data_IF_965624182855
#
_entry.id   IF_965624182855
#
_cell.length_a   1.000
_cell.length_b   1.000
_cell.length_c   1.000
_cell.angle_alpha   90.00
_cell.angle_beta   90.00
_cell.angle_gamma   90.00
#
_symmetry.space_group_name_H-M   'P 1'
#
loop_
_entity.id
_entity.type
_entity.pdbx_description
1 polymer ?
#
# COMPACT_ATOMS: atom_id res chain seq x y z
N UNK A 1 -60.60 18.74 -53.18
CA UNK A 1 -60.35 17.44 -52.29
C UNK A 1 -59.31 16.60 -51.98
N UNK A 2 -59.54 15.59 -52.89
CA UNK A 2 -58.18 14.90 -53.22
C UNK A 2 -56.61 15.37 -52.80
N UNK A 3 -56.54 16.44 -53.73
CA UNK A 3 -54.69 16.71 -53.37
C UNK A 3 -54.88 17.78 -52.15
N UNK A 4 -55.84 18.11 -51.17
CA UNK A 4 -55.59 18.64 -49.86
C UNK A 4 -55.28 17.20 -49.26
N UNK A 5 -56.02 16.55 -49.37
CA UNK A 5 -56.10 15.14 -48.52
C UNK A 5 -54.72 14.41 -48.48
N UNK A 6 -53.62 14.54 -49.69
CA UNK A 6 -52.83 14.08 -49.98
C UNK A 6 -51.55 14.98 -49.64
N UNK A 7 -51.72 16.07 -49.79
CA UNK A 7 -50.91 17.26 -49.16
C UNK A 7 -51.04 17.31 -47.50
N UNK A 8 -52.09 17.09 -46.83
CA UNK A 8 -52.63 16.40 -45.65
C UNK A 8 -51.72 15.15 -45.28
N UNK A 9 -51.80 14.05 -45.60
CA UNK A 9 -50.86 12.74 -45.43
C UNK A 9 -49.69 12.90 -45.64
N UNK A 10 -48.71 13.68 -46.54
CA UNK A 10 -47.36 13.99 -46.76
C UNK A 10 -47.31 14.84 -45.42
N UNK A 11 -47.82 15.85 -44.94
CA UNK A 11 -47.46 16.19 -43.51
C UNK A 11 -47.36 15.72 -42.62
N UNK A 12 -48.10 14.60 -42.27
CA UNK A 12 -48.56 13.55 -41.18
C UNK A 12 -47.04 13.07 -41.00
N UNK A 13 -46.78 12.44 -42.57
CA UNK A 13 -45.61 11.46 -42.04
C UNK A 13 -44.53 12.15 -42.06
N UNK A 14 -44.30 13.71 -42.54
CA UNK A 14 -43.06 14.49 -42.08
C UNK A 14 -42.91 14.48 -40.51
N UNK A 15 -44.50 14.98 -39.82
CA UNK A 15 -44.19 15.37 -38.84
C UNK A 15 -44.01 14.36 -37.27
N UNK A 16 -44.57 12.89 -38.55
CA UNK A 16 -43.71 11.79 -37.85
C UNK A 16 -42.81 11.18 -37.72
N UNK A 17 -41.88 11.14 -39.27
CA UNK A 17 -40.36 11.37 -39.31
C UNK A 17 -39.51 12.44 -38.23
N UNK A 18 -40.25 13.60 -38.30
CA UNK A 18 -39.23 14.42 -37.36
C UNK A 18 -39.43 13.89 -35.73
N UNK A 19 -40.47 13.71 -35.42
CA UNK A 19 -40.99 13.56 -34.40
C UNK A 19 -40.07 11.57 -33.88
N UNK A 20 -39.80 11.09 -34.60
CA UNK A 20 -39.14 10.18 -34.49
C UNK A 20 -37.71 10.17 -34.64
N UNK A 21 -37.07 11.25 -35.16
CA UNK A 21 -35.93 11.66 -35.42
C UNK A 21 -35.81 12.24 -33.74
N UNK A 22 -36.05 13.45 -33.32
CA UNK A 22 -36.45 13.78 -32.12
C UNK A 22 -36.25 13.01 -30.66
N UNK A 23 -37.18 11.75 -31.12
CA UNK A 23 -36.91 10.82 -29.66
C UNK A 23 -35.67 9.80 -29.89
N UNK A 24 -35.22 9.67 -31.37
CA UNK A 24 -33.78 8.82 -31.21
C UNK A 24 -32.95 9.53 -30.64
N UNK A 25 -32.86 11.11 -30.76
CA UNK A 25 -31.16 12.02 -30.36
C UNK A 25 -32.20 11.69 -28.68
N UNK A 26 -32.47 12.37 -28.25
CA UNK A 26 -33.48 11.82 -27.02
C UNK A 26 -32.67 11.05 -26.78
N UNK A 27 -32.91 10.02 -26.90
CA UNK A 27 -33.08 8.58 -26.02
C UNK A 27 -31.52 8.82 -26.09
N UNK A 28 -30.51 9.01 -27.35
CA UNK A 28 -28.97 8.43 -27.47
C UNK A 28 -28.48 9.79 -26.59
N UNK A 29 -29.31 10.80 -26.44
CA UNK A 29 -28.38 11.69 -25.17
C UNK A 29 -28.84 11.18 -23.89
N UNK A 30 -29.85 10.75 -23.44
CA UNK A 30 -30.18 10.38 -22.10
C UNK A 30 -29.53 8.61 -21.70
N UNK A 31 -29.32 8.16 -22.63
CA UNK A 31 -28.17 7.24 -22.25
C UNK A 31 -27.26 7.33 -22.87
N UNK A 32 -26.42 8.63 -23.33
CA UNK A 32 -25.12 9.23 -22.88
C UNK A 32 -24.83 9.86 -21.34
N UNK A 33 -25.87 10.23 -20.93
CA UNK A 33 -25.44 11.13 -20.04
C UNK A 33 -25.81 9.69 -18.87
N UNK A 34 -26.36 8.64 -18.77
CA UNK A 34 -26.54 7.56 -17.80
C UNK A 34 -24.90 6.80 -17.81
N UNK A 35 -24.49 6.85 -18.83
CA UNK A 35 -22.99 6.20 -19.08
C UNK A 35 -21.94 6.95 -18.35
N UNK A 36 -22.30 8.30 -18.48
CA UNK A 36 -21.31 9.14 -18.22
C UNK A 36 -20.88 8.93 -16.38
N UNK A 37 -22.29 9.16 -16.00
CA UNK A 37 -22.56 8.94 -14.61
C UNK A 37 -22.68 8.02 -13.72
N UNK A 38 -22.64 6.45 -14.84
CA UNK A 38 -21.85 5.10 -14.13
C UNK A 38 -21.01 5.12 -14.19
N UNK A 39 -19.69 5.65 -14.95
CA UNK A 39 -18.75 5.88 -14.69
C UNK A 39 -18.04 6.52 -14.24
N UNK A 40 -18.82 8.19 -13.70
CA UNK A 40 -17.88 8.69 -12.89
C UNK A 40 -18.28 8.10 -11.34
N UNK A 41 -19.38 7.57 -11.24
CA UNK A 41 -19.84 6.56 -10.18
C UNK A 41 -18.52 5.54 -9.85
N UNK A 42 -18.24 4.75 -10.95
CA UNK A 42 -17.48 3.59 -10.74
C UNK A 42 -15.97 4.23 -10.32
N UNK A 43 -15.76 5.21 -11.14
CA UNK A 43 -14.47 5.57 -10.53
C UNK A 43 -14.25 6.00 -9.69
N UNK A 44 -15.44 6.98 -8.63
CA UNK A 44 -15.17 7.01 -7.05
C UNK A 44 -15.59 5.80 -6.67
N UNK A 45 -16.03 4.80 -6.89
CA UNK A 45 -16.11 3.84 -6.05
C UNK A 45 -14.42 3.13 -5.87
N UNK A 46 -13.84 2.95 -6.94
CA UNK A 46 -12.73 2.34 -7.01
C UNK A 46 -11.84 2.95 -6.28
N UNK A 47 -11.11 4.41 -6.62
CA UNK A 47 -10.87 5.86 -5.72
C UNK A 47 -11.28 5.31 -4.10
N UNK A 48 -12.33 5.08 -3.93
CA UNK A 48 -12.93 4.81 -2.10
C UNK A 48 -12.31 3.98 -1.83
N UNK A 49 -12.19 2.57 -2.64
CA UNK A 49 -12.01 1.45 -1.86
C UNK A 49 -10.78 0.87 -1.98
N UNK A 50 -9.64 1.36 -3.10
CA UNK A 50 -8.07 1.80 -2.60
C UNK A 50 -7.55 2.60 -1.44
N UNK A 51 -8.51 4.26 -1.39
CA UNK A 51 -7.88 4.50 -0.21
C UNK A 51 -8.56 4.04 0.95
N UNK A 52 -9.36 3.18 1.41
CA UNK A 52 -9.74 2.63 2.29
C UNK A 52 -8.88 0.91 2.54
N UNK A 53 -8.27 0.67 1.28
CA UNK A 53 -7.38 -0.09 1.45
C UNK A 53 -5.80 0.16 1.50
N UNK A 54 -5.70 1.20 1.04
CA UNK A 54 -4.46 1.91 1.88
C UNK A 54 -4.25 2.28 3.59
N UNK A 55 -5.77 2.78 3.69
CA UNK A 55 -5.87 2.78 5.30
C UNK A 55 -5.48 1.62 5.93
N UNK A 56 -6.47 0.22 5.50
CA UNK A 56 -6.27 -0.66 6.27
C UNK A 56 -5.08 -1.10 6.03
N UNK A 57 -4.15 -0.93 5.45
CA UNK A 57 -2.87 -1.82 5.28
C UNK A 57 -2.04 -0.62 6.21
N UNK A 58 -1.85 0.87 5.95
CA UNK A 58 -1.14 1.72 7.16
C UNK A 58 -1.27 1.32 8.75
N UNK A 59 -2.67 1.28 9.21
CA UNK A 59 -3.31 0.77 10.52
C UNK A 59 -2.53 -0.62 10.93
N UNK A 60 -2.76 -1.84 9.90
CA UNK A 60 -2.16 -3.19 9.64
C UNK A 60 -0.69 -2.53 10.28
N UNK A 61 0.41 -1.94 9.50
CA UNK A 61 1.64 -1.70 9.49
C UNK A 61 1.89 -1.24 10.90
N UNK A 62 0.72 -0.43 11.47
CA UNK A 62 1.16 0.12 12.81
C UNK A 62 1.28 -0.38 14.10
N UNK A 63 -0.03 -1.27 13.58
CA UNK A 63 -0.06 -2.49 14.66
C UNK A 63 0.76 -3.32 14.75
N UNK A 64 1.43 -3.98 13.61
CA UNK A 64 2.96 -4.71 13.74
C UNK A 64 4.13 -4.17 14.41
N UNK A 65 4.16 -2.56 14.22
CA UNK A 65 5.14 -1.74 14.80
C UNK A 65 5.74 -2.11 15.68
N UNK A 66 3.93 -1.29 16.52
CA UNK A 66 3.70 -0.96 18.00
C UNK A 66 4.28 -2.55 18.53
N UNK A 67 3.88 -4.08 18.14
CA UNK A 67 4.00 -5.02 18.96
C UNK A 67 5.78 -5.47 18.82
N UNK A 68 6.28 -5.57 17.28
CA UNK A 68 7.74 -5.36 17.31
C UNK A 68 8.19 -4.49 18.11
N UNK A 69 7.83 -3.61 18.26
CA UNK A 69 8.82 -2.33 19.36
C UNK A 69 8.48 -3.19 20.46
N UNK A 70 7.49 -3.44 20.84
CA UNK A 70 7.68 -3.80 22.04
C UNK A 70 8.25 -5.23 22.51
N UNK A 71 8.47 -5.68 21.73
CA UNK A 71 9.35 -7.27 21.78
C UNK A 71 10.74 -6.79 21.65
N UNK A 72 10.99 -5.68 21.03
CA UNK A 72 12.44 -5.30 20.50
C UNK A 72 13.01 -4.56 22.06
N UNK A 73 12.25 -3.97 22.87
CA UNK A 73 12.23 -3.01 24.02
C UNK A 73 12.43 -4.20 25.59
N UNK A 74 11.93 -5.36 25.34
CA UNK A 74 11.96 -6.56 25.58
C UNK A 74 12.92 -7.08 26.20
N UNK A 75 13.80 -7.64 24.53
CA UNK A 75 14.87 -7.90 23.94
C UNK A 75 16.28 -6.95 24.66
N UNK A 76 16.21 -5.35 24.27
CA UNK A 76 16.88 -4.46 24.86
C UNK A 76 17.22 -4.94 26.55
N UNK A 77 16.42 -4.82 27.14
CA UNK A 77 16.68 -4.90 28.54
C UNK A 77 16.82 -5.88 29.26
N UNK A 78 17.16 -7.28 28.22
CA UNK A 78 17.95 -8.56 28.94
C UNK A 78 19.00 -8.55 28.05
N UNK A 79 19.73 -7.82 26.92
CA UNK A 79 21.38 -7.67 26.44
C UNK A 79 21.78 -6.91 26.61
N UNK A 80 22.61 -7.12 27.59
CA UNK A 80 23.29 -5.88 28.28
C UNK A 80 24.70 -5.53 27.64
N UNK A 81 25.22 -5.95 26.57
CA UNK A 81 26.42 -5.59 25.47
C UNK A 81 25.40 -6.65 23.95
N UNK A 82 26.30 -5.78 23.31
CA UNK A 82 26.03 -6.00 21.45
C UNK A 82 26.17 -7.13 21.17
N UNK A 83 27.00 -8.02 21.65
CA UNK A 83 27.05 -9.67 21.49
C UNK A 83 25.97 -10.02 21.52
N UNK A 84 25.49 -9.62 22.57
CA UNK A 84 23.91 -10.83 23.08
C UNK A 84 22.91 -10.48 22.66
N UNK A 85 23.00 -9.03 22.40
CA UNK A 85 21.95 -8.66 20.96
C UNK A 85 21.78 -8.86 19.82
N UNK A 86 23.14 -9.21 19.12
CA UNK A 86 23.22 -9.54 17.46
C UNK A 86 23.11 -11.04 17.84
N UNK A 87 23.29 -12.10 19.18
CA UNK A 87 22.66 -13.34 19.03
C UNK A 87 21.23 -13.80 19.28
N UNK A 88 20.82 -12.84 19.86
CA UNK A 88 19.32 -13.08 20.16
C UNK A 88 18.40 -12.68 18.98
N UNK A 89 19.23 -11.47 17.88
CA UNK A 89 18.64 -11.29 17.07
C UNK A 89 18.67 -12.01 15.70
N UNK A 90 19.33 -13.62 16.51
CA UNK A 90 19.50 -14.51 15.11
C UNK A 90 20.84 -14.35 14.42
N UNK A 91 21.40 -13.72 14.19
CA UNK A 91 23.20 -12.87 13.71
C UNK A 91 24.12 -13.84 14.33
N UNK A 92 25.17 -14.64 14.49
CA UNK A 92 25.88 -15.47 15.13
C UNK A 92 26.86 -14.25 15.26
N UNK A 93 28.04 -14.34 16.72
CA UNK A 93 28.66 -13.82 16.83
C UNK A 93 30.34 -14.73 17.24
N UNK A 94 31.20 -14.23 16.37
CA UNK A 94 32.24 -15.51 16.63
C UNK A 94 33.24 -14.99 17.53
N UNK A 95 33.77 -16.16 18.32
CA UNK A 95 34.48 -15.89 19.47
C UNK A 95 33.65 -16.42 20.69
N UNK A 96 32.45 -16.52 21.12
CA UNK A 96 31.98 -17.51 21.96
C UNK A 96 31.40 -16.55 23.13
N UNK A 97 31.89 -16.77 24.28
CA UNK A 97 31.00 -15.41 25.91
C UNK A 97 31.73 -14.54 25.36
N UNK A 98 33.34 -14.26 24.83
CA UNK A 98 33.67 -13.23 24.98
C UNK A 98 34.22 -12.55 23.78
N UNK A 99 33.62 -12.72 22.83
CA UNK A 99 33.90 -12.02 21.33
C UNK A 99 34.74 -10.56 21.46
N UNK A 100 36.17 -10.75 20.23
CA UNK A 100 37.15 -9.27 20.11
C UNK A 100 36.40 -8.43 19.78
N UNK A 101 36.21 -6.91 20.41
CA UNK A 101 35.83 -5.58 19.54
C UNK A 101 35.43 -5.46 17.63
N UNK A 102 36.53 -6.59 16.80
CA UNK A 102 36.29 -7.03 15.92
C UNK A 102 35.23 -8.03 15.37
N UNK A 103 35.20 -9.10 15.93
CA UNK A 103 34.51 -10.17 16.09
C UNK A 103 32.87 -9.50 16.17
N UNK A 104 32.83 -8.73 16.96
CA UNK A 104 31.09 -8.30 17.25
C UNK A 104 31.10 -7.05 16.18
N UNK A 105 32.12 -6.09 15.76
CA UNK A 105 31.49 -5.59 14.47
C UNK A 105 31.71 -6.11 13.05
N UNK A 106 32.44 -7.26 12.91
CA UNK A 106 31.71 -8.43 11.58
C UNK A 106 30.65 -8.55 11.75
N UNK A 107 30.25 -9.22 13.17
CA UNK A 107 28.49 -9.27 12.97
C UNK A 107 27.73 -8.30 12.53
N UNK A 108 28.10 -7.31 13.56
CA UNK A 108 27.29 -5.86 13.55
C UNK A 108 27.08 -5.72 11.99
N UNK A 109 28.27 -5.41 10.98
CA UNK A 109 27.99 -5.01 9.55
C UNK A 109 26.91 -6.23 9.05
N UNK A 110 27.21 -7.45 9.05
CA UNK A 110 26.13 -8.41 8.82
C UNK A 110 24.61 -8.71 9.21
N UNK A 111 24.45 -8.17 10.67
CA UNK A 111 22.92 -7.96 10.98
C UNK A 111 23.16 -6.59 10.07
N UNK A 112 23.33 -5.53 9.69
CA UNK A 112 23.17 -4.51 9.15
C UNK A 112 22.63 -4.32 7.56
N UNK A 113 23.50 -5.71 7.09
CA UNK A 113 22.67 -5.75 5.50
C UNK A 113 21.94 -7.43 5.55
N UNK A 114 21.54 -7.78 7.05
CA UNK A 114 20.49 -8.47 6.96
C UNK A 114 19.17 -7.72 7.15
N UNK A 115 19.54 -6.56 7.94
CA UNK A 115 17.76 -6.46 8.35
C UNK A 115 17.94 -4.79 7.64
N UNK A 116 18.61 -4.22 6.65
CA UNK A 116 18.50 -3.58 5.69
C UNK A 116 16.87 -3.58 4.71
N UNK A 117 16.43 -2.23 5.35
CA UNK A 117 14.94 -2.08 4.56
C UNK A 117 14.78 -2.08 3.02
N UNK A 118 16.25 -1.99 1.93
CA UNK A 118 15.61 -2.56 0.99
C UNK A 118 16.06 -3.73 0.21
N UNK A 119 16.26 -4.56 1.47
CA UNK A 119 16.67 -6.42 1.05
C UNK A 119 15.08 -6.42 1.19
N UNK A 120 14.25 -5.89 1.98
CA UNK A 120 12.85 -6.39 2.58
C UNK A 120 11.62 -5.80 2.32
N UNK A 121 12.22 -4.90 1.33
CA UNK A 121 11.17 -4.04 -0.05
C UNK A 121 9.94 -4.74 -0.87
N UNK A 122 10.66 -5.90 -0.75
CA UNK A 122 9.79 -7.16 -1.56
C UNK A 122 9.07 -8.07 -0.75
N UNK A 123 8.99 -8.18 -0.01
CA UNK A 123 8.95 -8.90 1.25
C UNK A 123 7.82 -8.98 2.42
N UNK A 124 7.04 -9.84 2.92
CA UNK A 124 5.63 -9.74 3.98
C UNK A 124 5.93 -7.85 4.57
N UNK A 125 4.47 -7.51 4.97
CA UNK A 125 4.28 -6.37 5.44
C UNK A 125 5.30 -6.57 6.84
N UNK A 126 4.99 -7.61 7.28
CA UNK A 126 5.82 -7.82 8.98
C UNK A 126 7.06 -8.13 8.96
N UNK A 127 7.42 -8.72 7.60
CA UNK A 127 9.21 -8.86 7.89
C UNK A 127 9.83 -7.13 7.30
N UNK A 128 9.10 -6.67 6.44
CA UNK A 128 9.18 -5.26 6.25
C UNK A 128 9.29 -4.33 7.60
N UNK A 129 8.58 -4.39 8.09
CA UNK A 129 8.72 -3.27 9.66
C UNK A 129 9.34 -4.17 10.50
N UNK A 130 9.62 -5.58 10.87
CA UNK A 130 10.52 -5.96 11.21
C UNK A 130 11.70 -5.73 11.36
N UNK A 131 12.45 -6.33 10.03
CA UNK A 131 13.50 -5.69 9.63
C UNK A 131 13.68 -4.29 9.68
N UNK A 132 13.04 -3.36 9.70
CA UNK A 132 12.56 -1.53 9.08
C UNK A 132 13.47 -1.77 11.49
N UNK A 133 12.52 -1.96 12.06
CA UNK A 133 12.42 -1.77 13.61
C UNK A 133 13.56 -2.53 14.54
N UNK A 134 14.25 -3.58 13.67
CA UNK A 134 15.04 -4.32 14.35
C UNK A 134 16.97 -3.13 13.62
N UNK A 135 16.30 -2.94 12.83
CA UNK A 135 17.69 -1.75 12.11
C UNK A 135 17.62 -0.90 13.07
N UNK A 136 16.85 -0.06 13.13
CA UNK A 136 16.75 1.28 14.28
C UNK A 136 17.58 0.82 15.65
N UNK A 137 17.24 -0.40 16.24
CA UNK A 137 17.72 -0.95 17.35
C UNK A 137 19.25 -1.24 17.28
N UNK A 138 19.69 -1.97 16.27
CA UNK A 138 21.20 -1.89 15.60
C UNK A 138 21.88 -0.98 15.85
N UNK A 139 21.15 0.03 15.24
CA UNK A 139 21.94 1.39 14.99
C UNK A 139 22.14 2.22 16.45
N UNK A 140 20.97 2.26 17.19
CA UNK A 140 20.80 2.96 18.61
C UNK A 140 21.92 2.08 19.41
N UNK A 141 22.09 0.78 19.54
CA UNK A 141 22.76 -0.01 19.90
C UNK A 141 24.63 0.26 19.72
N UNK A 142 25.10 0.02 18.27
CA UNK A 142 25.91 0.61 18.01
C UNK A 142 26.60 2.16 18.60
N UNK A 143 25.70 3.15 18.82
CA UNK A 143 26.04 4.36 18.80
C UNK A 143 26.33 4.34 20.66
N UNK A 144 25.38 3.40 21.69
CA UNK A 144 25.17 3.28 23.18
C UNK A 144 26.62 2.66 23.26
N UNK A 145 27.17 1.85 22.42
CA UNK A 145 28.40 0.79 23.50
C UNK A 145 29.70 1.11 22.02
N UNK A 146 29.75 2.52 21.76
CA UNK A 146 31.21 2.85 20.66
C UNK A 146 31.91 1.86 21.21
N UNK A 147 32.39 1.11 20.06
CA UNK A 147 33.42 0.59 20.20
C UNK A 147 34.59 1.31 20.03
N UNK A 148 35.78 1.96 21.14
CA UNK A 148 36.60 2.07 21.71
C UNK A 148 37.34 1.05 21.81
#
# INVERSE_FOLDING_TARGET
>A
MEQELASRQQQIKLQAEEAQKLRKRKKAEIMRLSNMEKRQKQRLEEVRASQKQDEANLNLKEQLRSEIIKELKVLEMRCFDMASLLRSLGVPVEGGMHPSPQQVHAAYKRAVLKFHPDRTSGSNLKQQVEAEEKFKLISRMKEKYKFQ
#
